data_IF_399115542381
#
_entry.id   IF_399115542381
#
_cell.length_a   1.000
_cell.length_b   1.000
_cell.length_c   1.000
_cell.angle_alpha   90.00
_cell.angle_beta   90.00
_cell.angle_gamma   90.00
#
_symmetry.space_group_name_H-M   'P 1'
#
loop_
_entity.id
_entity.type
_entity.pdbx_description
1 polymer ?
#
# COMPACT_ATOMS: atom_id res chain seq x y z
N UNK A 1 34.88 -13.89 -4.81
CA UNK A 1 34.45 -13.29 -5.57
C UNK A 1 32.96 -13.93 -5.49
N UNK A 2 32.63 -15.13 -5.10
CA UNK A 2 30.97 -15.74 -5.34
C UNK A 2 30.15 -15.01 -4.61
N UNK A 3 30.61 -14.34 -3.25
CA UNK A 3 29.91 -13.97 -1.89
C UNK A 3 30.01 -12.16 -3.05
N UNK A 4 29.80 -11.69 -3.49
CA UNK A 4 29.81 -10.56 -4.47
C UNK A 4 28.68 -11.27 -5.36
N UNK A 5 28.93 -11.66 -5.89
CA UNK A 5 27.56 -12.24 -7.04
C UNK A 5 26.72 -12.85 -6.37
N UNK A 6 26.47 -13.11 -5.38
CA UNK A 6 25.17 -13.46 -4.14
C UNK A 6 24.58 -12.24 -3.90
N UNK A 7 25.63 -11.68 -3.27
CA UNK A 7 24.98 -10.33 -2.87
C UNK A 7 24.28 -9.21 -4.23
N UNK A 8 24.58 -9.23 -5.22
CA UNK A 8 24.30 -8.73 -6.68
C UNK A 8 22.49 -9.06 -6.91
N UNK A 9 23.12 -10.76 -6.73
CA UNK A 9 21.33 -11.55 -6.80
C UNK A 9 20.57 -11.31 -5.82
N UNK A 10 20.50 -10.91 -4.65
CA UNK A 10 19.65 -10.68 -3.50
C UNK A 10 19.04 -9.19 -4.19
N UNK A 11 20.19 -8.33 -4.40
CA UNK A 11 19.53 -6.60 -4.78
C UNK A 11 18.68 -6.97 -5.83
N UNK A 12 18.62 -7.67 -7.06
CA UNK A 12 17.50 -7.46 -7.75
C UNK A 12 16.52 -7.92 -7.62
N UNK A 13 16.28 -8.75 -6.46
CA UNK A 13 15.11 -9.14 -6.06
C UNK A 13 13.89 -8.09 -5.14
N UNK A 14 14.64 -7.22 -4.86
CA UNK A 14 13.77 -6.11 -4.25
C UNK A 14 13.52 -5.05 -5.46
N UNK A 15 13.68 -5.29 -6.15
CA UNK A 15 13.45 -3.92 -7.21
C UNK A 15 11.99 -3.76 -7.53
N UNK A 16 10.94 -4.13 -7.10
CA UNK A 16 9.32 -4.22 -7.34
C UNK A 16 8.75 -2.97 -7.04
N UNK A 17 9.24 -1.88 -6.77
CA UNK A 17 8.69 -0.44 -6.05
C UNK A 17 8.56 0.27 -7.32
N UNK A 18 7.59 0.17 -8.02
CA UNK A 18 7.51 1.55 -9.17
C UNK A 18 6.15 2.32 -8.83
N UNK A 19 6.76 3.83 -8.89
CA UNK A 19 6.19 4.73 -8.91
C UNK A 19 5.26 5.07 -9.99
N UNK A 20 3.76 4.43 -9.92
CA UNK A 20 2.93 4.56 -10.62
C UNK A 20 2.05 6.05 -10.49
N UNK A 21 1.48 6.63 -11.76
CA UNK A 21 0.68 7.59 -11.67
C UNK A 21 -1.09 7.64 -10.63
N UNK A 22 -1.18 8.37 -9.94
CA UNK A 22 -2.44 8.65 -9.19
C UNK A 22 -3.74 7.53 -9.80
N UNK A 23 -3.75 8.01 -11.05
CA UNK A 23 -4.88 7.77 -11.32
C UNK A 23 -5.01 6.40 -12.39
N UNK A 24 -3.61 5.65 -12.58
CA UNK A 24 -3.36 4.73 -12.54
C UNK A 24 -3.99 3.31 -11.27
N UNK A 25 -3.62 3.89 -10.08
CA UNK A 25 -3.79 3.18 -8.94
C UNK A 25 -5.62 2.55 -8.91
N UNK A 26 -6.11 3.14 -9.85
CA UNK A 26 -7.90 2.49 -9.59
C UNK A 26 -7.97 0.84 -10.12
N UNK A 27 -7.00 0.80 -11.26
CA UNK A 27 -6.71 -0.19 -12.01
C UNK A 27 -6.11 -1.47 -11.36
N UNK A 28 -4.87 -1.14 -10.27
CA UNK A 28 -4.24 -1.87 -9.60
C UNK A 28 -5.13 -2.32 -8.05
N UNK A 29 -6.36 -1.49 -7.92
CA UNK A 29 -6.98 -1.50 -7.03
C UNK A 29 -8.68 -2.48 -7.12
N UNK A 30 -8.41 -3.43 -7.22
CA UNK A 30 -9.69 -4.76 -7.28
C UNK A 30 -10.90 -4.51 -6.51
N UNK A 31 -12.19 -4.27 -6.66
CA UNK A 31 -13.05 -4.28 -5.83
C UNK A 31 -12.75 -5.59 -4.74
N UNK A 32 -12.65 -6.35 -5.27
CA UNK A 32 -12.84 -7.75 -4.00
C UNK A 32 -11.63 -7.13 -2.99
N UNK A 33 -10.42 -6.52 -2.96
CA UNK A 33 -9.72 -6.30 -1.83
C UNK A 33 -10.43 -5.03 -0.81
N UNK A 34 -11.72 -4.99 -0.98
CA UNK A 34 -12.09 -3.89 -0.28
C UNK A 34 -12.83 -5.21 1.03
N UNK A 35 -12.26 -5.14 1.99
CA UNK A 35 -12.24 -6.01 3.13
C UNK A 35 -13.36 -6.00 4.08
N UNK A 36 -13.95 -4.86 3.73
CA UNK A 36 -14.73 -4.11 4.90
C UNK A 36 -16.29 -4.21 4.39
N UNK A 37 -16.69 -4.73 4.86
CA UNK A 37 -18.44 -4.56 4.18
C UNK A 37 -18.98 -3.25 4.23
N UNK A 38 -18.92 -2.21 5.03
CA UNK A 38 -19.02 -1.02 4.86
C UNK A 38 -17.96 -0.33 4.71
N UNK A 39 -17.17 0.09 3.75
CA UNK A 39 -16.00 0.92 3.44
C UNK A 39 -16.45 2.24 4.00
N UNK A 40 -17.48 2.92 3.56
CA UNK A 40 -17.28 4.22 3.98
C UNK A 40 -17.50 4.66 5.46
N UNK A 41 -18.29 4.07 5.82
CA UNK A 41 -18.13 3.89 7.30
C UNK A 41 -16.88 3.66 8.05
N UNK A 42 -16.23 2.63 7.88
CA UNK A 42 -15.02 2.36 7.93
C UNK A 42 -13.98 3.55 7.78
N UNK A 43 -14.16 4.10 6.66
CA UNK A 43 -12.84 5.59 6.34
C UNK A 43 -13.38 6.39 7.13
N UNK A 44 -14.46 7.05 7.68
CA UNK A 44 -15.31 7.87 8.33
C UNK A 44 -14.28 7.94 9.73
N UNK A 45 -14.86 6.56 10.18
CA UNK A 45 -13.70 6.38 11.79
C UNK A 45 -12.56 6.26 11.77
N UNK A 46 -11.84 5.96 10.52
CA UNK A 46 -10.39 6.11 10.62
C UNK A 46 -10.10 7.47 10.43
N UNK A 47 -10.46 8.48 9.65
CA UNK A 47 -10.49 9.53 9.38
C UNK A 47 -10.66 10.22 11.13
N UNK A 48 -10.99 9.94 11.37
CA UNK A 48 -11.41 10.29 13.42
C UNK A 48 -10.16 10.06 14.30
N UNK A 49 -9.59 8.39 13.83
CA UNK A 49 -8.35 8.53 14.45
C UNK A 49 -7.29 8.83 14.47
N UNK A 50 -7.24 8.83 13.08
CA UNK A 50 -6.05 9.49 12.50
C UNK A 50 -5.90 11.60 12.85
N UNK A 51 -6.77 11.88 12.97
CA UNK A 51 -7.00 13.14 13.44
C UNK A 51 -6.45 13.18 15.28
N UNK A 52 -6.94 12.23 15.36
CA UNK A 52 -7.37 12.23 17.60
C UNK A 52 -5.57 11.61 17.73
N UNK A 53 -5.03 10.50 16.82
CA UNK A 53 -3.74 10.06 17.20
C UNK A 53 -2.37 11.07 16.45
N UNK A 54 -2.62 11.42 15.33
CA UNK A 54 -1.61 12.84 14.79
C UNK A 54 -1.09 11.33 14.06
N UNK A 55 -1.58 10.73 13.29
CA UNK A 55 -1.18 9.95 12.41
C UNK A 55 -1.64 9.58 10.96
N UNK A 56 -1.17 9.61 10.13
CA UNK A 56 -2.26 9.80 8.84
C UNK A 56 -1.42 9.11 7.96
N UNK A 57 -2.30 7.89 6.89
CA UNK A 57 -2.32 6.87 6.38
C UNK A 57 -1.47 5.71 6.97
N UNK A 58 -1.91 5.14 7.65
CA UNK A 58 -1.73 3.77 8.23
C UNK A 58 -1.98 2.48 7.78
N UNK A 59 -3.65 2.95 7.40
CA UNK A 59 -4.96 2.04 7.70
C UNK A 59 -5.20 1.62 6.25
N UNK A 60 -4.11 1.91 4.91
CA UNK A 60 -4.10 1.39 3.63
C UNK A 60 -5.78 1.84 2.64
N UNK A 61 -6.74 2.69 3.87
CA UNK A 61 -8.15 2.68 3.80
C UNK A 61 -8.62 3.50 2.12
N UNK A 62 -7.30 4.04 1.37
CA UNK A 62 -7.83 4.64 -0.04
C UNK A 62 -7.49 3.14 -0.95
N UNK A 63 -6.56 2.54 -0.75
CA UNK A 63 -6.45 1.04 -1.41
C UNK A 63 -6.02 -0.21 -0.69
N UNK A 64 -7.22 -1.16 -0.93
CA UNK A 64 -6.40 -2.60 -0.10
C UNK A 64 -4.76 -2.82 -0.55
N UNK A 65 -4.61 -3.96 0.93
CA UNK A 65 -3.57 -4.44 0.40
C UNK A 65 -1.95 -3.79 0.48
N UNK A 66 -0.64 -3.80 -0.35
CA UNK A 66 0.45 -2.97 -0.37
C UNK A 66 0.27 -2.59 -1.55
N UNK A 67 -0.78 -1.70 -1.32
CA UNK A 67 -1.25 -0.41 -1.80
C UNK A 67 -0.05 0.46 -2.16
N UNK A 68 0.57 0.85 -3.05
CA UNK A 68 2.17 1.79 -3.49
C UNK A 68 1.16 2.97 -2.87
N UNK A 69 1.19 3.25 -1.54
CA UNK A 69 0.90 5.02 -1.27
C UNK A 69 1.07 6.05 -2.24
#
# INVERSE_FOLDING_TARGET
MLKVFVLLALAILFSSCAAVKPWEREKLADPIMIFNENPIDAGIQEHFIEHREGAAGATGAQSGGCGCG
#
